data_IF_761535473199
#
_entry.id   IF_761535473199
#
_cell.length_a   1.000
_cell.length_b   1.000
_cell.length_c   1.000
_cell.angle_alpha   90.00
_cell.angle_beta   90.00
_cell.angle_gamma   90.00
#
_symmetry.space_group_name_H-M   'P 1'
#
loop_
_entity.id
_entity.type
_entity.pdbx_description
1 polymer ?
#
# COMPACT_ATOMS: atom_id res chain seq x y z
N UNK A 1 -10.42 -32.24 -7.44
CA UNK A 1 -11.00 -30.56 -8.02
C UNK A 1 -10.97 -29.53 -7.21
N UNK A 2 -11.69 -29.74 -6.05
CA UNK A 2 -11.53 -28.39 -5.27
C UNK A 2 -10.51 -27.62 -4.48
N UNK A 3 -9.47 -28.84 -4.39
CA UNK A 3 -8.37 -27.67 -4.11
C UNK A 3 -7.55 -27.19 -5.40
N UNK A 4 -7.38 -27.31 -6.14
CA UNK A 4 -7.29 -26.82 -7.60
C UNK A 4 -7.69 -25.36 -7.73
N UNK A 5 -8.95 -25.48 -7.51
CA UNK A 5 -9.80 -24.08 -7.66
C UNK A 5 -9.47 -23.18 -6.85
N UNK A 6 -9.13 -24.00 -5.44
CA UNK A 6 -8.59 -22.83 -4.29
C UNK A 6 -6.92 -21.99 -4.36
N UNK A 7 -6.64 -23.06 -5.55
CA UNK A 7 -4.92 -22.78 -5.70
C UNK A 7 -5.44 -21.56 -7.02
N UNK A 8 -6.20 -21.62 -7.52
CA UNK A 8 -6.21 -20.76 -8.47
C UNK A 8 -6.88 -19.54 -7.95
N UNK A 9 -8.14 -19.09 -6.95
CA UNK A 9 -8.29 -18.42 -6.70
C UNK A 9 -7.05 -17.55 -5.95
N UNK A 10 -6.59 -18.57 -4.82
CA UNK A 10 -5.08 -17.82 -4.35
C UNK A 10 -4.25 -16.97 -5.41
N UNK A 11 -3.83 -17.24 -6.77
CA UNK A 11 -3.16 -16.82 -7.69
C UNK A 11 -3.79 -15.55 -7.86
N UNK A 12 -5.00 -15.83 -8.13
CA UNK A 12 -5.58 -14.55 -8.87
C UNK A 12 -5.45 -13.29 -7.58
N UNK A 13 -6.27 -14.01 -6.14
CA UNK A 13 -5.65 -13.06 -5.16
C UNK A 13 -4.24 -12.11 -4.83
N UNK A 14 -3.29 -12.97 -5.29
CA UNK A 14 -2.06 -12.62 -4.85
C UNK A 14 -1.26 -11.50 -6.19
N UNK A 15 -2.46 -12.06 -7.70
CA UNK A 15 -2.06 -10.91 -8.57
C UNK A 15 -2.74 -9.23 -8.24
N UNK A 16 -3.83 -9.47 -7.58
CA UNK A 16 -4.16 -8.41 -7.23
C UNK A 16 -3.88 -7.78 -6.17
N UNK A 17 -3.05 -8.50 -5.09
CA UNK A 17 -2.39 -7.77 -4.25
C UNK A 17 -1.27 -7.16 -4.80
N UNK A 18 -0.49 -7.74 -5.85
CA UNK A 18 1.11 -7.07 -6.35
C UNK A 18 0.50 -5.70 -7.24
N UNK A 19 -0.65 -5.81 -7.75
CA UNK A 19 -1.18 -4.69 -8.63
C UNK A 19 -1.33 -3.38 -7.91
N UNK A 20 -2.15 -3.98 -6.77
CA UNK A 20 -2.48 -2.86 -5.47
C UNK A 20 -1.10 -2.18 -4.87
N UNK A 21 0.10 -3.47 -4.41
CA UNK A 21 0.85 -3.13 -3.97
C UNK A 21 1.81 -1.84 -4.40
N UNK A 22 1.76 -2.26 -5.94
CA UNK A 22 2.60 -1.31 -6.70
C UNK A 22 1.84 0.28 -7.17
N UNK A 23 0.31 0.21 -6.72
CA UNK A 23 0.13 1.51 -7.50
C UNK A 23 0.31 2.49 -5.50
N UNK A 24 -0.01 1.58 -4.52
CA UNK A 24 0.43 2.68 -3.17
C UNK A 24 1.87 2.97 -3.65
N UNK A 25 2.91 2.25 -4.05
CA UNK A 25 4.39 2.65 -4.47
C UNK A 25 4.06 3.80 -5.32
N UNK A 26 3.48 3.97 -6.36
CA UNK A 26 3.82 4.48 -7.60
C UNK A 26 2.72 6.14 -7.04
N UNK A 27 1.92 6.03 -6.87
CA UNK A 27 0.75 7.03 -5.61
C UNK A 27 1.27 7.82 -4.31
N UNK A 28 1.95 6.74 -3.94
CA UNK A 28 2.27 7.39 -2.46
C UNK A 28 2.17 8.87 -2.24
N UNK A 29 2.88 9.59 -3.32
CA UNK A 29 3.05 10.80 -3.06
C UNK A 29 1.80 11.61 -2.88
N UNK A 30 0.88 11.43 -3.73
CA UNK A 30 -1.04 11.85 -4.24
C UNK A 30 -1.30 11.53 -3.36
N UNK A 31 -1.48 10.31 -2.39
CA UNK A 31 -2.15 9.61 -1.46
C UNK A 31 -1.84 10.42 -0.12
N UNK A 32 -0.39 10.59 0.10
CA UNK A 32 0.47 10.62 1.37
C UNK A 32 0.09 12.56 1.60
N UNK A 33 -0.15 13.36 0.02
CA UNK A 33 -0.79 14.80 0.25
C UNK A 33 -2.24 14.84 0.70
N UNK A 34 -3.17 13.83 -0.12
CA UNK A 34 -4.31 14.02 0.36
C UNK A 34 -5.08 13.44 1.67
N UNK A 35 -4.29 12.45 2.45
CA UNK A 35 -4.43 12.35 3.77
C UNK A 35 -3.82 13.38 4.48
N UNK A 36 -2.74 13.64 4.17
CA UNK A 36 -2.17 15.25 4.87
C UNK A 36 -2.64 16.21 4.78
N UNK A 37 -3.33 16.67 3.79
CA UNK A 37 -4.30 17.93 3.82
C UNK A 37 -5.93 17.24 4.59
N UNK A 38 -6.20 16.17 4.66
CA UNK A 38 -7.70 15.95 5.57
C UNK A 38 -7.06 15.84 6.89
N UNK A 39 -6.19 15.71 7.47
CA UNK A 39 -6.00 15.68 8.75
C UNK A 39 -5.37 17.22 8.99
N UNK A 40 -5.13 18.04 8.14
CA UNK A 40 -4.70 19.28 8.22
C UNK A 40 -6.25 20.01 8.40
N UNK A 41 -7.53 19.52 7.33
CA UNK A 41 -8.73 20.27 7.65
C UNK A 41 -9.02 19.94 8.89
N UNK A 42 -8.98 19.02 9.85
CA UNK A 42 -9.39 18.75 11.05
C UNK A 42 -8.59 19.74 12.22
N UNK A 43 -7.28 19.86 11.70
CA UNK A 43 -6.35 20.91 12.64
C UNK A 43 -6.52 22.44 12.20
N UNK A 44 -7.76 22.85 11.53
CA UNK A 44 -7.41 24.39 10.72
C UNK A 44 -7.30 25.42 11.81
N UNK A 45 -7.73 25.13 13.90
CA UNK A 45 -8.10 25.85 14.39
C UNK A 45 -7.18 25.71 15.54
N UNK A 46 -5.80 25.66 15.05
CA UNK A 46 -4.54 25.20 15.54
C UNK A 46 -3.64 26.26 14.79
N UNK A 47 -3.43 27.54 16.04
CA UNK A 47 -2.36 28.36 15.56
C UNK A 47 -1.20 28.25 15.40
N UNK A 48 -0.77 27.54 14.00
CA UNK A 48 0.58 26.91 14.17
C UNK A 48 1.60 27.89 13.71
N UNK A 49 2.27 28.34 14.70
CA UNK A 49 3.01 29.28 14.50
C UNK A 49 4.58 28.64 14.18
N UNK A 50 4.01 27.59 13.24
CA UNK A 50 5.24 26.64 13.00
C UNK A 50 5.78 26.14 11.96
N UNK A 51 6.19 26.91 11.08
CA UNK A 51 6.85 26.11 9.28
C UNK A 51 6.99 24.81 8.57
N UNK A 52 7.31 24.06 9.91
CA UNK A 52 7.81 22.65 9.74
C UNK A 52 6.84 21.62 9.85
N UNK A 53 5.58 21.78 10.93
CA UNK A 53 4.74 20.76 11.05
C UNK A 53 4.05 20.01 10.06
N UNK A 54 3.76 21.03 8.81
CA UNK A 54 3.10 20.52 7.75
C UNK A 54 4.04 19.81 7.15
N UNK A 55 5.06 20.18 6.89
CA UNK A 55 6.31 19.42 6.15
C UNK A 55 6.38 17.78 6.30
N UNK A 56 6.44 17.76 7.67
CA UNK A 56 6.68 16.50 8.52
C UNK A 56 5.21 15.73 8.66
N UNK A 57 4.11 16.31 8.30
CA UNK A 57 3.00 15.14 8.27
C UNK A 57 2.85 14.62 6.39
N UNK A 58 3.22 15.79 5.94
CA UNK A 58 2.98 15.49 4.85
C UNK A 58 4.17 14.53 4.19
N UNK A 59 5.74 14.22 4.06
CA UNK A 59 6.82 13.43 4.16
C UNK A 59 6.17 12.43 5.04
N UNK A 60 5.67 12.34 6.42
CA UNK A 60 5.68 11.04 7.21
C UNK A 60 4.33 10.16 6.69
N UNK A 61 3.09 11.08 5.95
CA UNK A 61 2.18 10.01 5.29
C UNK A 61 2.55 9.58 4.39
N UNK A 62 3.36 10.41 3.43
CA UNK A 62 3.57 9.74 2.03
C UNK A 62 4.45 8.31 2.13
N UNK A 63 5.39 8.28 3.17
CA UNK A 63 6.42 7.39 3.83
C UNK A 63 5.18 6.17 3.93
N UNK A 64 3.99 6.44 4.91
CA UNK A 64 3.31 5.46 5.73
C UNK A 64 2.57 5.07 3.72
N UNK A 65 2.37 5.35 2.73
CA UNK A 65 1.86 4.68 1.65
C UNK A 65 2.81 4.09 1.02
N UNK A 66 4.04 4.31 0.80
CA UNK A 66 5.24 3.71 0.53
C UNK A 66 5.32 2.31 1.35
N UNK A 67 5.60 2.40 2.45
CA UNK A 67 5.62 1.27 3.36
C UNK A 67 4.43 0.35 3.01
N UNK A 68 3.18 0.66 3.13
CA UNK A 68 2.12 -0.11 3.08
C UNK A 68 1.95 -0.80 1.32
N UNK A 69 2.41 0.30 0.51
CA UNK A 69 2.74 -1.04 -1.08
C UNK A 69 3.77 -1.84 -0.98
N UNK A 70 4.95 -1.73 -0.40
CA UNK A 70 5.63 -2.34 0.03
C UNK A 70 5.51 -3.45 0.70
N UNK A 71 5.09 -3.50 1.40
CA UNK A 71 4.05 -4.98 2.21
C UNK A 71 3.29 -5.46 1.42
N UNK A 72 2.33 -4.72 0.82
CA UNK A 72 1.27 -5.41 -0.21
C UNK A 72 1.95 -6.11 -1.11
N UNK A 73 2.88 -5.52 -1.73
CA UNK A 73 3.80 -6.02 -2.94
C UNK A 73 4.60 -7.40 -2.57
N UNK A 74 5.23 -7.45 -1.72
CA UNK A 74 6.27 -8.36 -0.91
C UNK A 74 5.02 -9.57 -0.21
N UNK A 75 3.58 -8.97 0.16
CA UNK A 75 2.67 -10.33 0.50
C UNK A 75 2.03 -10.95 -0.81
N UNK A 76 1.71 -9.81 -1.97
CA UNK A 76 1.58 -11.03 -3.10
C UNK A 76 2.46 -11.70 -4.05
N UNK A 77 4.20 -10.87 -3.10
CA UNK A 77 5.13 -11.87 -4.31
C UNK A 77 5.18 -13.34 -3.33
N UNK A 78 4.99 -13.09 -1.53
CA UNK A 78 4.67 -14.49 -1.00
C UNK A 78 3.62 -15.32 -1.47
N UNK A 79 2.99 -14.92 -1.66
CA UNK A 79 1.59 -15.88 -1.95
C UNK A 79 1.86 -16.14 -3.25
N UNK A 80 1.87 -15.76 -4.29
CA UNK A 80 2.30 -16.15 -5.49
C UNK A 80 3.78 -17.37 -5.41
N UNK A 81 4.39 -17.42 -4.59
CA UNK A 81 5.69 -18.26 -4.58
C UNK A 81 5.29 -19.67 -3.87
N UNK A 82 4.37 -19.43 -2.98
CA UNK A 82 3.57 -20.56 -2.38
C UNK A 82 2.67 -21.00 -3.08
N UNK A 83 2.14 -20.77 -3.70
CA UNK A 83 0.78 -20.65 -4.74
C UNK A 83 1.44 -21.46 -5.96
N UNK A 84 2.62 -20.96 -6.23
CA UNK A 84 3.00 -21.36 -7.54
C UNK A 84 3.34 -22.84 -8.06
N UNK A 85 1.82 -22.98 -9.06
CA UNK A 85 1.85 -24.02 -9.57
C UNK A 85 2.60 -24.77 -10.25
N UNK A 86 3.85 -23.89 -10.62
CA UNK A 86 5.11 -24.57 -11.98
C UNK A 86 5.92 -25.04 -10.95
N UNK A 87 5.74 -24.87 -8.91
CA UNK A 87 7.71 -25.13 -8.38
C UNK A 87 7.69 -26.36 -8.47
N UNK A 88 6.55 -27.66 -8.23
CA UNK A 88 7.28 -29.06 -8.41
C UNK A 88 6.95 -29.85 -9.65
N UNK A 89 7.48 -29.37 -10.24
CA UNK A 89 7.55 -29.70 -12.02
C UNK A 89 8.78 -30.02 -12.43
#
# INVERSE_FOLDING_TARGET
MKSKITLFIAFICSLILFIIGFRFISQSTDMGMDKAMLVLANYQNVQSDTTDIFGSFIHSAIWSYKIEGILLFLLGVVILFLVNPFRNK
#
